data_IF_547750297476
#
_entry.id   IF_547750297476
#
_cell.length_a   1.000
_cell.length_b   1.000
_cell.length_c   1.000
_cell.angle_alpha   90.00
_cell.angle_beta   90.00
_cell.angle_gamma   90.00
#
_symmetry.space_group_name_H-M   'P 1'
#
loop_
_entity.id
_entity.type
_entity.pdbx_description
1 polymer ?
#
# COMPACT_ATOMS: atom_id res chain seq x y z
N UNK A 1 2.85 26.57 12.04
CA UNK A 1 2.05 26.62 10.60
C UNK A 1 2.47 27.57 9.46
N UNK A 2 2.69 27.14 8.08
CA UNK A 2 2.54 27.93 6.99
C UNK A 2 0.69 28.66 6.93
N UNK A 3 0.79 30.20 6.55
CA UNK A 3 -0.16 30.93 6.32
C UNK A 3 -0.05 31.65 4.93
N UNK A 4 -0.89 31.94 3.85
CA UNK A 4 -0.99 32.36 2.76
C UNK A 4 0.31 33.78 2.62
N UNK A 5 0.06 34.90 3.69
CA UNK A 5 0.93 35.86 3.69
C UNK A 5 2.00 35.48 3.86
N UNK A 6 2.80 33.99 4.01
CA UNK A 6 4.26 33.79 4.52
C UNK A 6 5.03 33.13 3.72
N UNK A 7 4.28 32.64 2.43
CA UNK A 7 4.78 31.83 1.45
C UNK A 7 4.42 32.34 0.10
N UNK A 8 6.15 32.39 -0.46
CA UNK A 8 6.11 33.07 -1.68
C UNK A 8 5.35 32.55 -2.69
N UNK A 9 5.01 33.14 -3.56
CA UNK A 9 4.16 32.76 -4.73
C UNK A 9 3.92 32.05 -5.65
N UNK A 10 5.25 31.65 -6.19
CA UNK A 10 5.35 30.52 -6.74
C UNK A 10 5.67 29.54 -6.03
N UNK A 11 5.89 29.31 -4.64
CA UNK A 11 5.43 28.22 -4.50
C UNK A 11 4.36 28.08 -3.61
N UNK A 12 3.37 29.28 -3.57
CA UNK A 12 1.72 29.21 -3.35
C UNK A 12 1.29 28.25 -4.75
N UNK A 13 1.15 28.57 -5.71
CA UNK A 13 0.67 28.29 -6.94
C UNK A 13 1.37 26.77 -6.90
N UNK A 14 2.66 25.95 -6.94
CA UNK A 14 2.72 24.78 -6.62
C UNK A 14 2.02 23.91 -5.55
N UNK A 15 1.68 24.35 -4.43
CA UNK A 15 1.16 24.25 -3.25
C UNK A 15 -0.68 24.09 -3.58
N UNK A 16 -1.16 24.82 -4.38
CA UNK A 16 -2.88 24.87 -4.69
C UNK A 16 -2.63 23.73 -6.24
N UNK A 17 -1.51 23.47 -7.04
CA UNK A 17 -1.93 22.61 -7.71
C UNK A 17 -1.47 20.71 -6.99
N UNK A 18 -0.77 21.00 -6.10
CA UNK A 18 -0.99 19.69 -4.85
C UNK A 18 -2.53 19.56 -4.54
N UNK A 19 -2.16 20.62 -3.82
CA UNK A 19 -3.86 20.24 -3.12
C UNK A 19 -5.03 19.70 -4.46
N UNK A 20 -5.52 20.27 -5.57
CA UNK A 20 -6.24 20.14 -6.32
C UNK A 20 -5.78 18.39 -6.65
N UNK A 21 -4.50 18.14 -6.57
CA UNK A 21 -3.88 16.67 -7.03
C UNK A 21 -4.57 16.06 -6.14
N UNK A 22 -4.04 16.05 -4.70
CA UNK A 22 -4.73 15.73 -3.17
C UNK A 22 -6.19 15.18 -3.02
N UNK A 23 -6.90 16.30 -3.72
CA UNK A 23 -8.81 15.77 -3.76
C UNK A 23 -8.63 15.08 -4.55
N UNK A 24 -7.87 15.04 -5.88
CA UNK A 24 -8.38 14.29 -7.13
C UNK A 24 -7.89 12.56 -6.89
N UNK A 25 -7.44 13.08 -6.27
CA UNK A 25 -6.54 11.09 -5.97
C UNK A 25 -7.08 10.77 -4.37
N UNK A 26 -7.51 11.10 -3.71
CA UNK A 26 -8.30 10.92 -2.71
C UNK A 26 -9.64 10.24 -3.04
N UNK A 27 -10.60 11.29 -3.73
CA UNK A 27 -12.04 11.18 -4.09
C UNK A 27 -11.68 9.70 -5.43
N UNK A 28 -10.87 9.72 -6.29
CA UNK A 28 -11.09 8.93 -7.54
C UNK A 28 -10.10 7.49 -7.12
N UNK A 29 -9.19 7.19 -6.33
CA UNK A 29 -8.27 6.10 -6.04
C UNK A 29 -9.34 5.54 -4.97
N UNK A 30 -9.13 6.43 -3.34
CA UNK A 30 -9.87 6.01 -2.17
C UNK A 30 -11.00 6.20 -2.15
N UNK A 31 -11.64 6.44 -2.68
CA UNK A 31 -13.69 7.00 -2.11
C UNK A 31 -13.77 7.61 -1.08
N UNK A 32 -12.70 8.83 -0.81
CA UNK A 32 -12.57 9.62 0.82
C UNK A 32 -12.67 11.19 -0.13
N UNK A 33 -13.56 11.71 1.00
CA UNK A 33 -13.67 13.45 0.96
C UNK A 33 -12.93 14.19 1.24
N UNK A 34 -12.13 15.08 0.67
CA UNK A 34 -11.36 15.90 1.54
C UNK A 34 -12.25 16.91 1.53
N UNK A 35 -12.11 17.27 3.07
CA UNK A 35 -13.12 18.86 3.83
C UNK A 35 -12.26 19.89 4.08
N UNK A 36 -11.21 19.75 4.39
CA UNK A 36 -9.98 20.59 4.35
C UNK A 36 -10.23 21.94 2.96
N UNK A 37 -10.31 23.07 3.65
CA UNK A 37 -10.21 23.88 2.31
C UNK A 37 -8.39 24.39 2.21
N UNK A 38 -8.08 25.13 1.15
CA UNK A 38 -6.88 25.59 0.82
C UNK A 38 -5.85 25.40 2.23
N UNK A 39 -6.33 26.97 2.62
CA UNK A 39 -5.83 27.32 3.86
C UNK A 39 -5.54 26.15 4.64
N UNK A 40 -6.34 25.38 5.35
CA UNK A 40 -6.32 24.17 6.31
C UNK A 40 -5.23 23.59 5.61
N UNK A 41 -5.46 23.19 4.13
CA UNK A 41 -4.25 22.65 4.05
C UNK A 41 -2.89 22.90 3.99
N UNK A 42 -2.77 24.25 3.70
CA UNK A 42 -1.39 25.02 4.27
C UNK A 42 -0.79 24.61 5.40
N UNK A 43 -1.77 25.04 6.58
CA UNK A 43 -1.40 24.73 7.60
C UNK A 43 -0.95 23.15 8.09
N UNK A 44 -0.96 22.33 7.04
CA UNK A 44 -0.37 21.24 6.92
C UNK A 44 1.14 21.06 6.73
N UNK A 45 1.49 21.96 6.48
CA UNK A 45 3.30 22.33 5.29
C UNK A 45 3.91 22.87 6.82
N UNK A 46 4.84 22.68 6.76
CA UNK A 46 6.37 23.30 7.62
C UNK A 46 6.89 24.04 7.02
N UNK A 47 7.34 25.14 7.42
CA UNK A 47 8.06 26.33 6.97
C UNK A 47 9.36 25.78 6.41
N UNK A 48 9.90 24.95 6.97
CA UNK A 48 11.12 24.12 6.29
C UNK A 48 10.82 23.49 4.94
N UNK A 49 9.91 23.00 4.96
CA UNK A 49 9.86 22.53 4.13
C UNK A 49 9.60 23.58 2.53
N UNK A 50 8.34 24.48 2.98
CA UNK A 50 8.40 25.85 2.07
C UNK A 50 9.47 26.21 1.58
N UNK A 51 10.42 26.53 2.42
CA UNK A 51 11.92 27.00 2.20
C UNK A 51 12.51 26.24 1.14
N UNK A 52 12.58 25.03 1.55
CA UNK A 52 13.25 23.55 0.55
C UNK A 52 12.44 24.35 -0.57
N UNK A 53 11.48 23.96 -0.92
CA UNK A 53 10.47 24.48 -2.23
C UNK A 53 10.74 25.25 -2.98
N UNK A 54 11.12 26.37 -2.33
CA UNK A 54 11.73 28.03 -2.65
C UNK A 54 12.50 28.31 -3.17
N UNK A 55 13.58 27.92 -2.85
CA UNK A 55 15.15 27.05 -3.16
C UNK A 55 15.06 26.56 -4.38
N UNK A 56 14.08 25.35 -4.52
CA UNK A 56 13.99 24.53 -5.38
C UNK A 56 13.48 25.27 -6.80
N UNK A 57 13.00 25.66 -6.73
CA UNK A 57 12.04 26.75 -7.45
C UNK A 57 13.36 27.52 -8.29
N UNK A 58 14.07 28.32 -7.76
CA UNK A 58 14.85 29.25 -7.62
C UNK A 58 16.10 28.26 -8.31
N UNK A 59 16.52 27.38 -8.20
CA UNK A 59 17.16 26.39 -8.94
C UNK A 59 16.92 25.67 -10.57
N UNK A 60 15.77 26.09 -10.20
CA UNK A 60 14.81 25.76 -11.63
C UNK A 60 13.95 24.77 -11.70
N UNK A 61 12.96 24.39 -13.15
CA UNK A 61 11.81 23.64 -12.92
C UNK A 61 12.21 22.42 -12.53
N UNK A 62 13.26 21.66 -13.10
CA UNK A 62 13.74 20.25 -12.90
C UNK A 62 14.13 19.86 -11.40
N UNK A 63 14.04 20.58 -10.90
CA UNK A 63 14.67 20.36 -9.29
C UNK A 63 13.81 20.44 -8.75
N UNK A 64 12.94 21.56 -8.84
CA UNK A 64 11.68 21.00 -7.89
C UNK A 64 10.93 20.21 -8.32
N UNK A 65 10.45 19.54 -9.96
CA UNK A 65 10.22 18.45 -10.54
C UNK A 65 10.80 16.86 -9.47
N UNK A 66 12.33 17.25 -9.54
CA UNK A 66 13.09 16.13 -8.90
C UNK A 66 12.24 15.81 -7.15
N UNK A 67 12.36 17.59 -6.67
CA UNK A 67 11.99 17.40 -5.36
C UNK A 67 10.36 16.26 -4.95
N UNK A 68 9.66 17.20 -5.47
CA UNK A 68 8.09 16.95 -5.71
C UNK A 68 7.84 15.55 -6.27
N UNK A 69 8.58 15.04 -7.16
CA UNK A 69 7.69 13.72 -7.59
C UNK A 69 8.73 12.34 -7.18
N UNK A 70 9.81 12.64 -6.49
CA UNK A 70 10.67 11.87 -6.02
C UNK A 70 9.64 10.61 -5.30
N UNK A 71 9.97 9.33 -6.00
CA UNK A 71 8.98 8.75 -5.21
C UNK A 71 9.45 7.84 -3.26
N UNK A 72 10.13 7.98 -3.21
CA UNK A 72 10.60 8.01 -1.69
C UNK A 72 10.86 9.20 -0.79
N UNK A 73 11.31 10.31 -1.36
CA UNK A 73 11.47 11.48 -0.45
C UNK A 73 10.58 12.61 -0.78
N UNK A 74 9.72 12.29 -1.53
CA UNK A 74 8.85 13.31 -2.09
C UNK A 74 7.81 14.04 -0.70
N UNK A 75 7.14 15.06 -0.59
CA UNK A 75 6.22 15.04 0.18
C UNK A 75 5.28 14.92 -0.31
N UNK A 76 4.02 14.67 0.49
CA UNK A 76 2.51 13.51 0.21
C UNK A 76 2.36 14.18 0.81
N UNK A 77 0.76 14.28 0.87
CA UNK A 77 -0.14 14.58 1.67
C UNK A 77 -0.96 12.72 2.52
N UNK A 78 -0.32 12.70 3.44
CA UNK A 78 -0.57 10.95 3.93
C UNK A 78 -1.60 11.70 5.39
N UNK A 79 -1.97 10.14 5.73
CA UNK A 79 -2.52 10.33 6.90
C UNK A 79 -2.09 10.60 8.36
N UNK A 80 -2.48 10.85 9.55
CA UNK A 80 -1.76 11.03 10.67
C UNK A 80 -1.07 9.56 11.10
N UNK A 81 -2.00 8.51 10.75
CA UNK A 81 -2.04 6.83 11.58
C UNK A 81 -2.75 5.87 10.27
N UNK A 82 -2.63 4.80 10.57
CA UNK A 82 -3.33 3.70 9.67
C UNK A 82 -5.09 3.65 10.01
N UNK A 83 -5.35 3.91 11.31
CA UNK A 83 -6.24 3.75 12.14
C UNK A 83 -7.39 5.09 11.80
N UNK A 84 -6.82 6.34 11.28
CA UNK A 84 -7.45 7.59 11.09
C UNK A 84 -8.11 7.60 8.99
N UNK A 85 -6.78 6.71 8.69
CA UNK A 85 -8.01 6.22 7.42
C UNK A 85 -8.87 5.47 7.22
N UNK A 86 -10.31 5.93 6.85
CA UNK A 86 -11.39 5.27 6.91
C UNK A 86 -11.53 5.21 5.19
N UNK A 87 -11.42 4.24 4.65
CA UNK A 87 -12.21 4.13 3.28
C UNK A 87 -13.96 4.45 3.16
N UNK A 88 -14.00 5.11 2.24
CA UNK A 88 -15.21 6.19 2.12
C UNK A 88 -15.34 7.36 2.86
N UNK A 89 -14.44 8.01 3.71
CA UNK A 89 -14.28 8.49 5.05
C UNK A 89 -14.23 9.78 4.75
N UNK A 90 -13.62 10.72 5.51
CA UNK A 90 -13.61 12.26 4.96
C UNK A 90 -11.84 12.32 5.85
N UNK A 91 -11.35 13.15 5.27
CA UNK A 91 -9.98 13.68 5.23
C UNK A 91 -10.01 14.72 5.83
N UNK A 92 -10.14 15.33 7.21
CA UNK A 92 -9.54 16.76 7.69
C UNK A 92 -8.16 17.00 8.32
N UNK A 93 -8.25 17.45 8.47
CA UNK A 93 -6.77 18.55 8.72
C UNK A 93 -6.11 17.51 10.02
N UNK A 94 -7.09 17.28 10.82
CA UNK A 94 -6.82 16.25 12.29
C UNK A 94 -6.19 14.98 11.82
N UNK A 95 -6.66 14.51 10.56
CA UNK A 95 -6.28 13.17 10.34
C UNK A 95 -5.04 13.32 9.13
N UNK A 96 -4.58 14.30 8.54
CA UNK A 96 -3.95 14.81 7.75
C UNK A 96 -2.81 15.19 7.89
N UNK A 97 -1.53 14.87 7.48
CA UNK A 97 -0.18 15.21 7.65
C UNK A 97 0.86 15.60 6.40
N UNK A 98 1.58 16.33 5.96
CA UNK A 98 2.68 16.20 4.83
C UNK A 98 4.03 15.38 5.59
N UNK A 99 3.96 14.26 4.52
CA UNK A 99 5.03 13.56 5.42
C UNK A 99 6.12 12.77 3.82
N UNK A 100 6.89 11.91 3.86
CA UNK A 100 7.67 11.33 3.23
C UNK A 100 6.82 10.59 2.13
N UNK A 101 7.22 10.29 0.92
CA UNK A 101 6.02 8.83 0.14
C UNK A 101 6.70 7.98 0.61
N UNK A 102 7.42 7.36 0.96
CA UNK A 102 8.29 6.05 2.22
C UNK A 102 6.97 5.58 2.96
N UNK A 103 7.31 6.78 4.09
CA UNK A 103 6.54 6.58 5.46
C UNK A 103 5.29 6.70 5.08
N UNK A 104 4.73 6.92 4.00
CA UNK A 104 3.40 6.86 3.80
C UNK A 104 3.13 5.33 2.91
N UNK A 105 3.47 5.31 2.60
CA UNK A 105 3.93 3.72 1.97
C UNK A 105 3.77 2.93 2.93
N UNK A 106 5.36 2.82 3.76
CA UNK A 106 4.95 2.22 4.90
C UNK A 106 4.31 1.65 5.91
N UNK A 107 3.38 2.83 6.10
CA UNK A 107 2.26 2.94 7.25
C UNK A 107 1.40 2.35 6.80
N UNK A 108 0.99 1.95 5.33
CA UNK A 108 -0.29 1.28 4.71
C UNK A 108 0.16 -0.31 3.87
N UNK A 109 1.21 -0.64 4.34
CA UNK A 109 2.41 -1.88 4.43
C UNK A 109 1.60 -2.82 5.06
N UNK A 110 1.52 -4.16 4.72
CA UNK A 110 1.33 -5.00 5.44
C UNK A 110 1.79 -5.34 6.42
N UNK A 111 1.36 -5.31 7.58
CA UNK A 111 2.53 -5.47 8.82
C UNK A 111 1.94 -7.19 9.23
N UNK A 112 2.85 -7.60 10.45
CA UNK A 112 3.19 -8.47 10.64
C UNK A 112 1.89 -8.53 12.04
N UNK A 113 0.70 -9.74 11.49
CA UNK A 113 -0.74 -9.79 12.19
C UNK A 113 -1.60 -9.79 11.37
N UNK A 114 -1.46 -8.72 10.36
CA UNK A 114 -2.05 -8.30 9.44
C UNK A 114 -2.78 -9.76 8.93
N UNK A 115 -4.44 -10.25 8.44
CA UNK A 115 -4.72 -10.58 7.82
C UNK A 115 -5.57 -10.34 6.46
N UNK A 116 -5.50 -11.19 5.27
CA UNK A 116 -5.59 -10.98 3.96
C UNK A 116 -7.60 -11.00 4.32
N UNK A 117 -8.50 -10.49 3.68
CA UNK A 117 -9.18 -10.72 3.49
C UNK A 117 -10.09 -11.88 2.76
N UNK A 118 -11.51 -12.64 2.62
CA UNK A 118 -11.48 -13.42 2.16
C UNK A 118 -11.52 -13.23 0.83
N UNK A 119 -11.60 -12.20 -0.36
CA UNK A 119 -11.56 -12.03 -1.53
C UNK A 119 -10.13 -11.97 -1.79
N UNK A 120 -9.54 -11.10 -1.43
CA UNK A 120 -8.01 -11.30 -1.36
C UNK A 120 -7.18 -12.64 -1.80
N UNK A 121 -7.75 -13.59 -0.26
CA UNK A 121 -7.43 -14.79 0.04
C UNK A 121 -7.73 -15.30 -1.29
N UNK A 122 -9.22 -15.16 -1.49
CA UNK A 122 -9.45 -15.86 -3.04
C UNK A 122 -8.68 -15.64 -4.78
N UNK A 123 -8.45 -14.37 -4.71
CA UNK A 123 -7.98 -13.81 -5.82
C UNK A 123 -6.03 -14.55 -5.79
N UNK A 124 -5.06 -14.25 -4.78
CA UNK A 124 -4.30 -14.92 -4.46
C UNK A 124 -4.34 -16.39 -4.73
N UNK A 125 -5.44 -17.06 -4.22
CA UNK A 125 -5.84 -18.87 -4.69
C UNK A 125 -5.95 -18.87 -6.02
N UNK A 126 -6.22 -17.98 -6.78
CA UNK A 126 -6.73 -18.67 -8.26
C UNK A 126 -5.30 -17.73 -8.85
N UNK A 127 -4.62 -16.80 -8.98
CA UNK A 127 -3.51 -16.31 -9.49
C UNK A 127 -2.45 -17.68 -9.62
N UNK A 128 -2.30 -18.71 -8.36
CA UNK A 128 -1.36 -19.28 -7.85
C UNK A 128 -1.57 -20.76 -8.30
N UNK A 129 -2.88 -21.26 -8.14
CA UNK A 129 -3.68 -22.77 -8.86
C UNK A 129 -3.11 -23.24 -10.17
N UNK A 130 -2.42 -24.03 -10.39
CA UNK A 130 -2.38 -24.61 -11.41
C UNK A 130 -0.79 -24.49 -12.29
N UNK A 131 -0.26 -23.28 -11.41
CA UNK A 131 1.28 -22.90 -11.92
C UNK A 131 1.73 -23.30 -11.44
N UNK A 132 2.89 -24.24 -12.24
CA UNK A 132 4.38 -24.94 -12.23
C UNK A 132 4.83 -24.20 -11.44
N UNK A 133 5.67 -24.59 -10.10
CA UNK A 133 6.81 -23.92 -9.26
C UNK A 133 8.41 -24.19 -10.39
N UNK A 134 8.71 -22.92 -10.15
CA UNK A 134 10.12 -23.17 -11.00
C UNK A 134 11.06 -24.25 -10.71
N UNK A 135 12.09 -24.90 -11.24
CA UNK A 135 12.91 -25.72 -10.72
C UNK A 135 13.97 -25.36 -9.24
N UNK A 136 14.19 -24.31 -9.68
CA UNK A 136 14.85 -23.60 -8.81
C UNK A 136 14.35 -23.12 -7.31
N UNK A 137 13.07 -23.17 -7.20
CA UNK A 137 12.15 -22.90 -5.86
C UNK A 137 11.68 -24.46 -5.82
N UNK A 138 11.54 -25.26 -6.33
CA UNK A 138 11.54 -27.09 -5.68
C UNK A 138 12.91 -27.49 -5.00
N UNK A 139 14.10 -27.21 -5.67
CA UNK A 139 15.51 -27.40 -5.28
C UNK A 139 15.34 -26.86 -3.88
N UNK A 140 15.43 -25.57 -4.04
CA UNK A 140 15.79 -24.38 -2.51
C UNK A 140 14.31 -25.37 -1.67
N UNK A 141 13.22 -25.66 -1.90
CA UNK A 141 12.53 -25.82 -0.87
C UNK A 141 12.61 -27.34 -0.46
N UNK A 142 13.44 -28.34 -1.26
CA UNK A 142 13.31 -29.78 -0.61
C UNK A 142 14.65 -29.93 -0.39
N UNK A 143 15.51 -28.81 -0.31
CA UNK A 143 17.02 -28.91 0.02
C UNK A 143 16.57 -28.26 1.98
N UNK A 144 16.04 -27.72 1.83
CA UNK A 144 15.40 -27.00 3.34
C UNK A 144 14.44 -27.60 4.00
N UNK A 145 14.08 -29.33 3.55
CA UNK A 145 13.30 -30.00 4.20
C UNK A 145 14.15 -31.31 4.63
N UNK A 146 15.35 -31.38 4.27
CA UNK A 146 16.14 -32.68 4.42
C UNK A 146 16.49 -32.48 5.92
N UNK A 147 16.80 -33.34 6.63
CA UNK A 147 17.23 -34.01 7.96
C UNK A 147 15.78 -33.14 9.17
N UNK A 148 14.69 -32.76 8.55
CA UNK A 148 13.59 -32.06 9.58
C UNK A 148 13.06 -33.25 10.03
N UNK A 149 13.55 -33.43 11.02
CA UNK A 149 12.16 -34.49 12.02
C UNK A 149 10.71 -33.75 11.72
N UNK A 150 10.26 -34.87 11.82
CA UNK A 150 8.69 -34.70 11.75
C UNK A 150 8.21 -35.53 12.92
N UNK A 151 7.47 -34.83 13.46
CA UNK A 151 7.03 -35.43 14.18
C UNK A 151 5.55 -36.67 13.90
N UNK A 152 4.80 -37.29 14.52
CA UNK A 152 3.78 -38.71 14.13
C UNK A 152 2.49 -38.08 13.80
N UNK A 153 2.06 -38.22 13.03
CA UNK A 153 0.80 -37.45 11.95
C UNK A 153 0.10 -37.62 13.04
N UNK A 154 -0.97 -36.74 13.42
CA UNK A 154 -2.13 -36.64 14.17
C UNK A 154 -3.18 -37.85 13.58
N UNK A 155 -4.12 -38.18 14.14
CA UNK A 155 -5.36 -38.99 13.62
C UNK A 155 -6.42 -38.26 12.37
N UNK A 156 -6.36 -37.09 13.10
CA UNK A 156 -7.22 -36.05 12.53
C UNK A 156 -6.32 -36.06 11.04
N UNK A 157 -5.24 -35.46 11.07
CA UNK A 157 -5.01 -34.92 9.98
C UNK A 157 -4.85 -36.37 8.79
N UNK A 158 -4.54 -37.77 9.54
CA UNK A 158 -4.43 -38.77 8.40
C UNK A 158 -5.96 -39.12 7.97
N UNK A 159 -7.25 -38.74 8.54
CA UNK A 159 -8.44 -39.06 8.09
C UNK A 159 -8.99 -38.19 7.18
N UNK A 160 -7.84 -36.82 7.33
CA UNK A 160 -8.49 -35.58 5.97
C UNK A 160 -7.63 -35.64 5.25
N UNK A 161 -6.09 -36.33 5.13
CA UNK A 161 -5.39 -36.83 3.70
C UNK A 161 -6.28 -37.72 2.93
N UNK A 162 -7.00 -38.93 3.91
CA UNK A 162 -7.87 -40.13 3.27
C UNK A 162 -8.79 -39.63 2.40
N UNK A 163 -9.54 -38.54 3.09
CA UNK A 163 -10.57 -38.13 1.88
C UNK A 163 -10.43 -37.24 1.32
N UNK A 164 -9.60 -36.16 1.24
CA UNK A 164 -8.87 -35.74 0.20
C UNK A 164 -8.79 -36.31 -0.85
N UNK A 165 -7.53 -37.67 -0.68
CA UNK A 165 -7.66 -38.41 -1.60
C UNK A 165 -8.70 -38.89 -2.38
N UNK A 166 -9.63 -39.82 -1.35
CA UNK A 166 -10.67 -40.10 -2.49
C UNK A 166 -11.29 -39.07 -3.28
N UNK A 167 -11.67 -37.85 -2.54
CA UNK A 167 -12.41 -36.54 -3.69
C UNK A 167 -11.58 -37.19 -4.57
N UNK A 168 -10.48 -36.85 -4.98
CA UNK A 168 -9.34 -36.03 -5.93
C UNK A 168 -9.31 -37.44 -6.72
N UNK A 169 -9.56 -38.73 -6.40
CA UNK A 169 -9.55 -40.12 -7.11
C UNK A 169 -11.06 -40.06 -7.57
N UNK A 170 -12.32 -40.45 -6.98
CA UNK A 170 -13.37 -39.96 -8.02
C UNK A 170 -13.68 -38.53 -9.02
N UNK A 171 -12.94 -37.41 -8.41
CA UNK A 171 -12.66 -36.26 -9.33
C UNK A 171 -12.30 -36.67 -10.42
N UNK A 172 -11.04 -37.32 -10.62
CA UNK A 172 -10.93 -38.30 -11.62
C UNK A 172 -11.18 -38.88 -12.69
N UNK A 173 -11.69 -39.93 -11.62
CA UNK A 173 -12.73 -41.13 -12.43
C UNK A 173 -14.08 -40.42 -13.69
N UNK A 174 -14.30 -39.18 -12.89
CA UNK A 174 -15.60 -38.89 -13.46
C UNK A 174 -15.09 -38.06 -14.85
N UNK A 175 -13.46 -37.21 -14.61
CA UNK A 175 -12.89 -36.52 -15.61
C UNK A 175 -12.91 -37.56 -17.16
N UNK A 176 -12.60 -39.07 -16.39
CA UNK A 176 -12.02 -40.02 -17.96
C UNK A 176 -13.28 -41.19 -18.40
N UNK A 177 -14.39 -40.36 -17.62
CA UNK A 177 -16.08 -40.63 -18.58
C UNK A 177 -16.28 -40.29 -19.21
N UNK A 178 -16.03 -38.65 -19.97
CA UNK A 178 -16.65 -37.80 -20.73
C UNK A 178 -15.71 -37.85 -21.83
#
# INVERSE_FOLDING_TARGET
>A
MATRTNIPEPVLELLWNEYCSTIKYQREKNSIKVTMNFDEYLSLWSMTRINTMAKKIEMGQKSIDYYMKNKLYGPVCGWVSREARILGGTMTVADAKIMKAEDSKRMFQFQVGDKHGASARASIGDAKRGKPQSEEHVKKRTAGQIGKKRGPMSEEAKAKLRSTRAANNAAKEKTNDL
#
